data_IF_856000439656
#
_entry.id   IF_856000439656
#
_cell.length_a   1.000
_cell.length_b   1.000
_cell.length_c   1.000
_cell.angle_alpha   90.00
_cell.angle_beta   90.00
_cell.angle_gamma   90.00
#
_symmetry.space_group_name_H-M   'P 1'
#
loop_
_entity.id
_entity.type
_entity.pdbx_description
1 polymer ?
#
# COMPACT_ATOMS: atom_id res chain seq x y z
N UNK A 1 6.02 8.88 -15.41
CA UNK A 1 5.76 9.43 -15.47
C UNK A 1 5.89 10.06 -13.49
N UNK A 2 7.41 10.51 -13.36
CA UNK A 2 7.33 11.16 -11.78
C UNK A 2 7.51 12.55 -11.61
N UNK A 3 6.32 12.85 -11.02
CA UNK A 3 6.22 14.27 -10.45
C UNK A 3 7.30 14.45 -9.22
N UNK A 4 8.51 15.38 -9.46
CA UNK A 4 9.51 16.02 -8.74
C UNK A 4 8.77 16.93 -7.91
N UNK A 5 9.05 16.66 -6.61
CA UNK A 5 8.50 17.80 -5.50
C UNK A 5 10.11 18.92 -5.66
N UNK A 6 9.66 20.23 -5.23
CA UNK A 6 10.59 20.86 -5.65
C UNK A 6 11.88 21.22 -4.05
N UNK A 7 12.71 21.42 -4.64
CA UNK A 7 13.77 21.67 -3.73
C UNK A 7 13.82 23.09 -3.34
N UNK A 8 14.16 22.98 -1.61
CA UNK A 8 15.28 24.29 -1.40
C UNK A 8 15.23 24.49 0.03
N UNK A 9 15.74 24.88 0.86
CA UNK A 9 15.77 24.60 1.96
C UNK A 9 15.53 26.05 2.87
N UNK A 10 15.01 25.98 3.86
CA UNK A 10 14.48 27.13 5.05
C UNK A 10 15.38 28.54 5.26
N UNK A 11 14.36 29.46 5.78
CA UNK A 11 15.07 30.36 7.05
C UNK A 11 14.19 30.62 8.09
N UNK A 12 15.38 31.11 9.24
CA UNK A 12 14.54 31.27 10.71
C UNK A 12 13.65 32.42 10.90
N UNK A 13 13.25 32.32 11.72
CA UNK A 13 13.36 33.47 13.19
C UNK A 13 12.08 33.10 14.38
N UNK A 14 12.66 33.95 15.75
CA UNK A 14 12.46 33.00 17.33
C UNK A 14 11.38 33.89 17.96
N UNK A 15 11.52 33.43 19.28
CA UNK A 15 10.82 34.36 20.37
C UNK A 15 9.43 34.46 20.23
N UNK A 16 9.05 34.56 22.09
CA UNK A 16 9.47 34.36 23.31
C UNK A 16 8.51 33.43 24.04
N UNK A 17 9.38 33.22 25.81
CA UNK A 17 9.10 32.88 26.58
C UNK A 17 8.08 33.88 27.33
N UNK A 18 6.86 33.82 28.32
CA UNK A 18 6.62 34.22 29.49
C UNK A 18 5.66 33.72 30.06
N UNK A 19 5.35 33.97 31.27
CA UNK A 19 4.83 34.11 32.46
C UNK A 19 3.65 33.13 33.00
N UNK A 20 3.87 32.64 33.91
CA UNK A 20 3.54 32.10 35.19
C UNK A 20 2.60 33.09 36.17
N UNK A 21 1.20 32.62 36.80
CA UNK A 21 0.67 32.98 38.13
C UNK A 21 -0.04 31.79 38.38
N UNK A 22 0.84 31.85 39.92
CA UNK A 22 0.13 30.92 41.06
C UNK A 22 -0.33 31.92 41.92
N UNK A 23 -1.77 31.53 42.42
CA UNK A 23 -2.30 31.39 43.33
C UNK A 23 -3.64 30.55 43.92
N UNK A 24 -3.99 29.76 44.65
CA UNK A 24 -3.74 30.30 45.55
C UNK A 24 -5.13 30.37 46.41
N UNK A 25 -6.08 29.36 46.76
CA UNK A 25 -7.11 29.60 47.71
C UNK A 25 -7.84 28.32 48.74
N UNK A 26 -7.32 28.34 49.78
CA UNK A 26 -7.70 27.40 50.72
C UNK A 26 -8.78 27.24 51.35
N UNK A 27 -9.66 26.09 51.98
CA UNK A 27 -10.89 25.92 51.50
C UNK A 27 -11.67 26.50 52.71
N UNK A 28 -12.85 26.04 52.80
CA UNK A 28 -13.48 26.57 53.90
C UNK A 28 -14.69 25.67 54.37
N UNK A 29 -14.81 25.29 55.59
CA UNK A 29 -15.47 24.39 56.42
C UNK A 29 -17.01 24.29 56.14
N UNK A 30 -17.67 23.43 56.39
CA UNK A 30 -19.31 23.09 56.46
C UNK A 30 -20.20 22.82 55.26
N UNK A 31 -20.49 21.80 55.21
CA UNK A 31 -21.88 21.24 55.77
C UNK A 31 -22.41 20.09 54.85
N UNK A 32 -22.67 19.12 55.86
CA UNK A 32 -22.56 17.73 55.16
C UNK A 32 -24.12 17.79 54.46
N UNK A 33 -23.37 16.71 53.62
CA UNK A 33 -24.90 15.91 53.42
C UNK A 33 -24.54 14.67 52.44
N UNK A 34 -24.94 13.23 52.41
CA UNK A 34 -25.15 12.12 51.48
C UNK A 34 -24.43 12.20 50.48
N UNK A 35 -23.47 10.98 50.87
CA UNK A 35 -22.41 10.55 49.66
C UNK A 35 -23.59 9.46 48.86
N UNK A 36 -23.87 10.19 47.29
CA UNK A 36 -24.40 8.50 46.91
C UNK A 36 -23.12 7.75 47.09
N UNK A 37 -23.26 6.95 46.49
CA UNK A 37 -22.39 5.85 46.09
C UNK A 37 -21.66 6.12 44.57
N UNK A 38 -21.62 6.90 43.64
CA UNK A 38 -21.38 6.92 42.71
C UNK A 38 -20.49 5.81 42.52
N UNK A 39 -20.70 4.41 42.09
CA UNK A 39 -19.62 3.93 41.57
C UNK A 39 -19.07 4.48 40.37
N UNK A 40 -18.01 4.96 40.22
CA UNK A 40 -16.82 5.46 39.17
C UNK A 40 -16.46 3.78 39.03
N UNK A 41 -17.25 2.97 37.81
CA UNK A 41 -16.84 2.54 37.06
C UNK A 41 -16.17 3.46 36.43
N UNK A 42 -14.85 3.03 36.64
CA UNK A 42 -13.59 3.62 35.43
C UNK A 42 -14.33 3.14 33.92
N UNK A 43 -14.37 3.89 33.29
CA UNK A 43 -14.37 3.84 31.70
C UNK A 43 -12.98 3.10 31.50
N UNK A 44 -12.54 1.67 31.47
CA UNK A 44 -11.89 1.32 31.03
C UNK A 44 -12.23 1.33 29.42
N UNK A 45 -10.78 2.12 29.11
CA UNK A 45 -10.77 2.20 27.59
C UNK A 45 -11.06 0.72 27.11
N UNK A 46 -12.31 0.83 25.99
CA UNK A 46 -12.56 -0.21 25.33
C UNK A 46 -11.11 -0.46 24.56
N UNK A 47 -10.46 -1.63 24.72
CA UNK A 47 -9.49 -1.61 23.93
C UNK A 47 -9.34 -1.49 22.59
N UNK A 48 -8.74 -0.68 21.83
CA UNK A 48 -8.64 -0.09 20.55
C UNK A 48 -8.80 -1.43 19.41
N UNK A 49 -9.35 -1.69 18.65
CA UNK A 49 -9.22 -2.46 17.57
C UNK A 49 -7.89 -2.59 17.08
N UNK A 50 -7.28 -3.99 16.73
CA UNK A 50 -5.69 -3.49 15.88
C UNK A 50 -5.89 -2.84 14.89
N UNK A 51 -5.13 -2.19 14.32
CA UNK A 51 -5.40 -1.36 13.36
C UNK A 51 -5.85 -2.29 11.98
N UNK A 52 -5.33 -3.38 11.46
CA UNK A 52 -5.36 -3.72 9.90
C UNK A 52 -7.23 -4.25 10.53
N UNK A 53 -7.79 -4.62 11.83
CA UNK A 53 -9.17 -4.76 12.05
C UNK A 53 -9.95 -3.93 11.56
N UNK A 54 -9.47 -2.62 12.34
CA UNK A 54 -10.42 -1.38 11.89
C UNK A 54 -10.27 -1.26 10.52
N UNK A 55 -9.48 -1.00 9.22
CA UNK A 55 -9.29 -1.05 7.78
C UNK A 55 -9.90 -1.75 7.46
N UNK A 56 -10.04 -3.71 7.76
CA UNK A 56 -11.04 -4.45 7.25
C UNK A 56 -12.11 -4.27 7.20
N UNK A 57 -12.97 -3.56 8.54
CA UNK A 57 -13.92 -3.31 9.13
C UNK A 57 -14.43 -2.08 7.93
N UNK A 58 -13.51 -0.69 7.94
CA UNK A 58 -14.04 0.10 7.09
C UNK A 58 -13.98 -0.48 5.29
N UNK A 59 -13.17 -1.51 4.95
CA UNK A 59 -13.79 -1.90 3.25
C UNK A 59 -14.96 -3.11 3.69
N UNK A 60 -15.06 -3.32 4.72
CA UNK A 60 -16.47 -3.74 5.22
C UNK A 60 -17.80 -2.87 4.84
N UNK A 61 -17.55 -1.70 5.29
CA UNK A 61 -18.55 -0.77 5.49
C UNK A 61 -18.69 0.22 4.41
N UNK A 62 -17.61 0.03 3.51
CA UNK A 62 -17.73 1.00 2.10
C UNK A 62 -18.05 0.12 0.65
N UNK A 63 -18.35 -1.34 1.02
CA UNK A 63 -18.74 -2.14 0.45
C UNK A 63 -20.16 -2.39 0.46
N UNK A 64 -20.99 -2.21 1.79
CA UNK A 64 -22.10 -1.71 1.36
C UNK A 64 -23.07 -1.05 0.99
N UNK A 65 -21.66 0.34 0.54
CA UNK A 65 -22.14 1.43 -0.05
C UNK A 65 -22.90 1.27 -1.59
N UNK A 66 -23.94 1.74 -2.34
CA UNK A 66 -24.44 1.54 -3.45
C UNK A 66 -23.32 1.92 -4.66
N UNK A 67 -22.68 1.44 -5.81
CA UNK A 67 -22.06 1.69 -6.18
C UNK A 67 -22.25 1.29 -8.08
N UNK A 68 -22.34 -0.18 -8.06
CA UNK A 68 -22.70 -1.23 -8.44
C UNK A 68 -23.75 -2.26 -8.49
N UNK A 69 -24.13 -2.96 -9.20
CA UNK A 69 -25.75 -3.41 -9.65
C UNK A 69 -25.12 -5.18 -9.55
N UNK A 70 -25.91 -5.74 -8.78
CA UNK A 70 -25.21 -7.49 -8.27
C UNK A 70 -25.49 -8.08 -9.25
N UNK A 71 -26.28 -7.78 -10.80
CA UNK A 71 -26.72 -8.35 -11.68
C UNK A 71 -26.24 -8.30 -12.84
N UNK A 72 -24.99 -7.32 -12.65
CA UNK A 72 -24.11 -7.00 -13.93
C UNK A 72 -22.75 -8.19 -13.47
N UNK A 73 -22.34 -8.94 -14.77
CA UNK A 73 -21.35 -10.03 -14.71
C UNK A 73 -20.26 -8.89 -14.20
N UNK A 74 -19.51 -10.16 -13.54
CA UNK A 74 -18.38 -9.61 -12.98
C UNK A 74 -18.18 -8.25 -11.58
N UNK A 75 -20.05 -8.35 -11.04
CA UNK A 75 -19.67 -7.05 -10.39
C UNK A 75 -19.31 -6.43 -9.27
N UNK A 76 -18.60 -8.07 -8.68
CA UNK A 76 -17.59 -7.89 -7.47
C UNK A 76 -16.26 -6.89 -7.96
N UNK A 77 -15.77 -7.48 -8.96
CA UNK A 77 -14.37 -7.03 -9.50
C UNK A 77 -14.88 -4.89 -9.72
N UNK A 78 -15.99 -4.85 -10.45
CA UNK A 78 -16.10 -3.49 -11.06
C UNK A 78 -16.60 -2.59 -9.43
N UNK A 79 -17.23 -3.46 -8.55
CA UNK A 79 -17.55 -2.67 -7.32
C UNK A 79 -15.84 -2.44 -6.51
N UNK A 80 -14.99 -3.16 -6.49
CA UNK A 80 -13.71 -3.09 -5.98
C UNK A 80 -13.19 -2.26 -6.49
N UNK A 81 -12.89 -2.02 -7.85
CA UNK A 81 -12.18 -1.18 -9.05
C UNK A 81 -13.04 0.03 -8.39
N UNK A 82 -14.12 0.67 -8.17
CA UNK A 82 -14.56 1.69 -7.83
C UNK A 82 -14.03 2.21 -6.32
N UNK A 83 -14.21 1.26 -5.17
CA UNK A 83 -14.01 1.24 -4.00
C UNK A 83 -12.08 1.19 -3.80
N UNK A 84 -11.18 1.02 -4.96
CA UNK A 84 -9.89 1.04 -4.48
C UNK A 84 -9.39 2.42 -5.26
N UNK A 85 -10.34 2.37 -6.62
CA UNK A 85 -10.25 4.17 -6.77
C UNK A 85 -10.18 5.02 -5.78
N UNK A 86 -10.95 5.24 -5.12
CA UNK A 86 -11.30 6.40 -4.23
C UNK A 86 -10.23 6.03 -3.17
N UNK A 87 -9.93 5.05 -2.36
CA UNK A 87 -9.04 4.82 -1.92
C UNK A 87 -7.54 5.67 -1.87
N UNK A 88 -6.93 4.73 -3.34
CA UNK A 88 -6.30 5.38 -4.02
C UNK A 88 -6.30 7.31 -3.99
N UNK A 89 -7.44 7.49 -4.34
CA UNK A 89 -7.49 9.36 -4.26
C UNK A 89 -7.12 9.53 -3.19
N UNK A 90 -7.79 9.10 -1.84
CA UNK A 90 -7.30 9.39 -0.74
C UNK A 90 -5.84 9.26 -0.37
N UNK A 91 -5.26 7.89 -0.57
CA UNK A 91 -3.99 8.47 -0.33
C UNK A 91 -2.54 8.71 -1.19
N UNK A 92 -3.59 10.32 -2.14
CA UNK A 92 -2.51 10.89 -2.78
C UNK A 92 -2.42 10.44 -3.83
N UNK A 93 -2.58 9.41 -4.63
CA UNK A 93 -2.69 8.99 -5.92
C UNK A 93 -3.32 9.47 -7.24
N UNK A 94 -4.03 10.68 -6.83
CA UNK A 94 -5.25 11.34 -7.44
C UNK A 94 -4.80 12.42 -8.33
N UNK A 95 -3.97 12.21 -9.49
CA UNK A 95 -3.52 12.93 -10.65
C UNK A 95 -3.60 12.30 -12.10
N UNK A 96 -3.73 13.06 -12.98
CA UNK A 96 -3.52 12.81 -14.98
C UNK A 96 -3.22 11.35 -14.97
N UNK A 97 -1.97 10.79 -14.22
CA UNK A 97 -1.22 9.89 -14.61
C UNK A 97 -2.21 8.56 -13.80
N UNK A 98 -2.72 8.56 -13.03
CA UNK A 98 -3.49 7.67 -11.99
C UNK A 98 -5.29 7.45 -12.65
N UNK A 99 -5.69 8.66 -13.25
CA UNK A 99 -6.94 9.18 -14.24
C UNK A 99 -6.65 8.61 -15.16
N UNK A 100 -5.52 8.31 -16.07
CA UNK A 100 -5.13 7.66 -17.13
C UNK A 100 -4.89 6.14 -17.43
N UNK A 101 -4.31 5.78 -16.10
CA UNK A 101 -4.02 4.04 -15.81
C UNK A 101 -5.62 3.65 -15.79
N UNK A 102 -5.93 3.99 -14.71
CA UNK A 102 -7.35 3.13 -13.64
C UNK A 102 -8.44 4.13 -13.47
N UNK A 103 -8.59 5.08 -13.79
CA UNK A 103 -9.73 5.79 -14.32
C UNK A 103 -10.03 6.52 -13.30
N UNK A 104 -11.23 7.71 -13.53
CA UNK A 104 -11.47 8.50 -11.91
C UNK A 104 -12.29 7.73 -11.14
N UNK A 105 -12.08 8.27 -10.48
CA UNK A 105 -12.97 7.90 -8.94
C UNK A 105 -14.43 8.19 -8.94
N UNK A 106 -14.99 7.39 -8.65
CA UNK A 106 -16.52 7.52 -8.24
C UNK A 106 -16.81 8.43 -7.50
N UNK A 107 -17.49 9.21 -8.08
CA UNK A 107 -18.20 10.87 -7.28
C UNK A 107 -18.14 9.92 -6.32
N UNK A 108 -19.99 9.46 -6.83
CA UNK A 108 -21.38 9.56 -5.57
C UNK A 108 -20.91 8.49 -4.62
N UNK A 109 -19.57 7.30 -5.05
CA UNK A 109 -19.06 6.17 -4.09
C UNK A 109 -18.37 7.60 -2.99
N UNK A 110 -17.66 8.07 -3.56
CA UNK A 110 -16.97 9.44 -2.57
C UNK A 110 -17.77 10.06 -1.40
N UNK A 111 -18.67 11.12 -2.56
CA UNK A 111 -19.76 11.59 -1.58
C UNK A 111 -20.48 10.50 -0.60
N UNK A 112 -20.46 9.57 -0.51
CA UNK A 112 -21.66 8.64 0.33
C UNK A 112 -20.48 7.98 1.48
N UNK A 113 -19.31 7.58 0.88
CA UNK A 113 -18.03 7.71 2.13
C UNK A 113 -17.98 9.00 2.96
N UNK A 114 -17.92 9.85 2.31
CA UNK A 114 -17.66 11.16 3.25
C UNK A 114 -18.77 11.39 3.94
N UNK A 115 -20.18 11.50 3.71
CA UNK A 115 -21.34 11.54 4.32
C UNK A 115 -21.33 10.62 5.47
N UNK A 116 -21.02 9.53 5.18
CA UNK A 116 -21.75 8.51 6.27
C UNK A 116 -20.52 7.73 7.19
N UNK A 117 -18.86 8.33 6.82
CA UNK A 117 -17.68 7.67 7.40
C UNK A 117 -16.77 8.79 7.46
N UNK A 118 -17.16 10.45 7.70
CA UNK A 118 -16.55 11.35 7.48
C UNK A 118 -14.45 11.11 8.11
N UNK A 119 -14.42 10.41 8.74
CA UNK A 119 -12.97 10.42 9.36
C UNK A 119 -12.11 8.72 8.21
N UNK A 120 -12.92 8.55 7.41
CA UNK A 120 -12.17 7.54 6.00
C UNK A 120 -11.23 8.59 5.55
N UNK A 121 -11.68 9.35 4.63
CA UNK A 121 -10.66 10.68 3.58
C UNK A 121 -9.21 10.53 4.83
N UNK A 122 -9.35 10.54 6.13
CA UNK A 122 -7.94 11.09 6.32
C UNK A 122 -7.12 9.74 7.36
N UNK A 123 -8.15 8.72 7.64
CA UNK A 123 -7.48 7.49 8.48
C UNK A 123 -6.49 7.15 7.03
N UNK A 124 -7.35 7.29 5.63
CA UNK A 124 -6.51 6.87 3.73
C UNK A 124 -5.44 7.59 3.19
N UNK A 125 -5.77 8.81 4.24
CA UNK A 125 -4.67 9.56 3.46
C UNK A 125 -2.87 9.22 3.86
N UNK A 126 -1.92 9.96 3.59
CA UNK A 126 -0.29 9.77 3.45
C UNK A 126 -0.61 10.58 5.33
N UNK A 127 0.45 10.19 5.82
CA UNK A 127 0.41 10.08 7.39
C UNK A 127 -0.79 9.80 8.28
N UNK A 128 -1.98 9.32 7.20
CA UNK A 128 -3.49 8.85 8.11
C UNK A 128 -3.00 7.41 8.72
N UNK A 129 -3.90 7.35 9.35
CA UNK A 129 -3.97 5.71 10.70
C UNK A 129 -3.25 4.39 9.95
N UNK A 130 -4.04 4.67 8.54
CA UNK A 130 -3.92 3.20 7.81
C UNK A 130 -2.51 2.89 7.04
N UNK A 131 -1.71 4.20 6.94
CA UNK A 131 -0.60 4.29 6.20
C UNK A 131 0.34 3.35 6.04
N UNK A 132 0.74 2.96 7.59
CA UNK A 132 1.88 1.68 7.66
C UNK A 132 1.33 1.07 8.19
N UNK A 133 0.52 0.24 7.56
CA UNK A 133 -0.32 -1.05 8.51
C UNK A 133 0.55 -1.88 8.64
N UNK A 134 1.11 -2.48 9.99
CA UNK A 134 1.41 -3.61 10.47
C UNK A 134 0.12 -5.20 10.15
N UNK A 135 0.44 -5.91 9.11
CA UNK A 135 0.03 -7.34 8.89
C UNK A 135 -0.53 -8.06 10.00
N UNK A 136 -1.36 -8.75 9.96
CA UNK A 136 -2.14 -10.29 11.57
C UNK A 136 -1.03 -11.00 11.50
N UNK A 137 -0.23 -11.25 12.49
CA UNK A 137 0.33 -12.42 12.83
C UNK A 137 1.82 -12.51 12.08
N UNK A 138 1.94 -10.86 11.62
CA UNK A 138 3.79 -10.83 11.18
C UNK A 138 4.38 -9.89 11.53
N UNK A 139 5.93 -9.83 10.79
CA UNK A 139 6.67 -8.45 11.28
C UNK A 139 6.15 -7.50 9.88
N UNK A 140 5.28 -7.54 8.81
CA UNK A 140 5.67 -7.02 7.68
C UNK A 140 4.41 -5.70 7.76
N UNK A 141 5.03 -4.86 7.44
CA UNK A 141 4.46 -3.54 7.14
C UNK A 141 3.92 -2.97 5.63
N UNK A 142 2.39 -3.14 5.61
CA UNK A 142 2.24 -2.58 4.04
C UNK A 142 1.96 -1.31 4.02
N UNK A 143 2.35 -0.42 2.63
CA UNK A 143 2.07 0.45 2.31
C UNK A 143 0.64 0.84 1.96
N UNK A 144 -0.20 1.50 2.56
CA UNK A 144 -2.01 0.76 2.21
C UNK A 144 -1.42 1.69 1.18
N UNK A 145 -1.50 2.97 0.65
CA UNK A 145 -1.63 3.83 -0.26
C UNK A 145 -1.93 3.15 -1.75
N UNK A 146 -0.27 2.75 -1.28
CA UNK A 146 0.39 1.76 -2.68
C UNK A 146 0.02 0.98 -3.22
N UNK A 147 -0.74 0.41 -1.86
CA UNK A 147 -1.71 -1.26 -2.25
C UNK A 147 -2.73 -0.85 -2.88
N UNK A 148 -3.49 0.33 -2.47
CA UNK A 148 -4.45 0.91 -3.26
C UNK A 148 -4.50 1.10 -4.38
N UNK A 149 -3.56 1.76 -5.05
CA UNK A 149 -3.00 2.30 -5.97
C UNK A 149 -2.70 0.94 -6.98
N UNK A 150 -1.94 0.14 -6.88
CA UNK A 150 -1.83 -1.11 -7.43
C UNK A 150 -2.86 -1.90 -7.52
N UNK A 151 -3.79 -2.22 -7.12
CA UNK A 151 -4.76 -3.26 -6.54
C UNK A 151 -6.17 -2.70 -7.17
N UNK A 152 -6.22 -0.87 -7.32
CA UNK A 152 -6.85 -0.03 -8.73
C UNK A 152 -6.48 -0.77 -9.69
N UNK A 153 -5.60 -0.74 -10.16
CA UNK A 153 -4.77 -0.91 -11.40
C UNK A 153 -5.39 -2.56 -12.20
N UNK A 154 -4.64 -3.36 -11.17
CA UNK A 154 -4.96 -4.63 -11.44
C UNK A 154 -6.81 -5.03 -11.49
N UNK A 155 -7.67 -4.38 -10.68
CA UNK A 155 -9.25 -4.56 -11.17
C UNK A 155 -9.54 -3.96 -12.04
N UNK A 156 -9.28 -3.06 -12.88
CA UNK A 156 -9.68 -1.88 -13.88
C UNK A 156 -9.72 -3.04 -15.14
N UNK A 157 -8.52 -4.40 -15.58
CA UNK A 157 -8.41 -5.18 -16.38
C UNK A 157 -9.37 -6.16 -15.65
N UNK A 158 -10.27 -6.65 -16.87
CA UNK A 158 -10.59 -8.21 -16.64
C UNK A 158 -9.86 -9.40 -16.93
N UNK A 159 -8.90 -8.86 -17.69
CA UNK A 159 -8.08 -10.45 -18.31
C UNK A 159 -6.91 -10.26 -18.35
N UNK A 160 -5.79 -9.16 -17.87
CA UNK A 160 -4.83 -8.66 -17.67
C UNK A 160 -4.05 -8.47 -18.92
N UNK A 161 -4.85 -8.37 -19.95
CA UNK A 161 -4.24 -7.75 -21.09
C UNK A 161 -4.61 -5.87 -21.94
N UNK A 162 -4.57 -5.45 -20.79
CA UNK A 162 -4.74 -4.09 -21.25
C UNK A 162 -3.80 -3.52 -21.58
N UNK A 163 -3.93 -2.19 -22.67
CA UNK A 163 -3.14 -1.41 -23.20
C UNK A 163 -2.10 -1.49 -22.35
N UNK A 164 -2.09 -0.56 -21.55
CA UNK A 164 -1.66 -0.21 -20.55
C UNK A 164 -1.24 -1.17 -19.29
N UNK A 165 -0.07 -2.14 -19.12
CA UNK A 165 0.23 -3.44 -18.62
C UNK A 165 -0.06 -2.83 -16.42
N UNK A 166 -0.79 -3.60 -16.39
CA UNK A 166 -1.27 -3.48 -14.65
C UNK A 166 -0.10 -3.40 -13.92
N UNK A 167 0.88 -4.00 -13.70
CA UNK A 167 2.29 -4.46 -13.76
C UNK A 167 2.74 -3.24 -13.45
N UNK A 168 2.75 -2.14 -14.52
CA UNK A 168 3.49 -0.84 -14.41
C UNK A 168 3.09 0.43 -13.06
N UNK A 169 1.69 -0.05 -12.68
CA UNK A 169 1.37 0.73 -11.31
C UNK A 169 1.31 -0.15 -10.32
N UNK A 170 2.42 -1.16 -10.35
CA UNK A 170 2.61 -1.96 -9.07
C UNK A 170 3.93 -2.09 -9.15
N UNK A 171 5.04 -3.01 -8.77
CA UNK A 171 6.06 -3.99 -8.99
C UNK A 171 7.30 -3.75 -10.26
N UNK A 172 6.23 -3.62 -11.13
CA UNK A 172 7.21 -3.63 -12.53
C UNK A 172 7.90 -1.60 -12.83
N UNK A 173 7.05 -1.24 -12.15
CA UNK A 173 7.26 0.90 -11.83
C UNK A 173 8.09 1.07 -10.78
N UNK A 174 8.07 -0.08 -9.86
CA UNK A 174 9.18 0.55 -8.85
C UNK A 174 10.32 -0.52 -8.94
N UNK A 175 10.18 -1.55 -9.76
CA UNK A 175 11.38 -2.23 -10.28
C UNK A 175 12.25 -1.29 -11.12
N UNK A 176 11.49 -0.67 -12.08
CA UNK A 176 12.23 0.17 -12.97
C UNK A 176 12.82 1.43 -11.81
N UNK A 177 12.22 2.62 -10.99
CA UNK A 177 12.29 2.91 -10.11
C UNK A 177 13.65 2.11 -9.33
N UNK A 178 14.17 1.28 -9.33
CA UNK A 178 14.97 0.43 -8.71
C UNK A 178 16.35 0.33 -9.56
N UNK A 179 16.09 0.12 -10.74
CA UNK A 179 17.00 0.19 -12.10
C UNK A 179 17.90 1.50 -12.37
N UNK A 180 17.55 2.51 -11.98
CA UNK A 180 17.11 3.82 -12.16
C UNK A 180 18.38 4.24 -11.59
N UNK A 181 17.77 3.35 -9.96
CA UNK A 181 18.88 4.11 -8.34
C UNK A 181 20.02 2.96 -8.49
N UNK A 182 20.09 2.19 -9.01
CA UNK A 182 21.18 1.17 -9.13
C UNK A 182 22.45 2.09 -10.56
N UNK A 183 21.86 2.42 -11.21
CA UNK A 183 22.56 3.08 -12.40
C UNK A 183 23.07 4.32 -11.99
N UNK A 184 22.53 4.78 -10.98
CA UNK A 184 23.15 6.20 -10.26
C UNK A 184 23.71 6.43 -8.93
N UNK A 185 23.76 5.05 -8.33
CA UNK A 185 25.01 4.03 -7.62
C UNK A 185 26.23 4.30 -8.27
N UNK A 186 26.26 3.58 -9.73
CA UNK A 186 27.12 2.72 -10.08
C UNK A 186 28.04 3.90 -10.39
N UNK A 187 27.28 5.17 -11.28
CA UNK A 187 27.55 6.40 -12.19
C UNK A 187 28.13 7.05 -11.15
N UNK A 188 27.92 7.32 -9.44
CA UNK A 188 28.87 7.59 -8.26
C UNK A 188 30.19 7.13 -8.04
N UNK A 189 29.64 6.20 -7.75
CA UNK A 189 30.58 5.07 -6.63
C UNK A 189 31.23 4.51 -7.45
N UNK A 190 31.34 4.52 -8.65
CA UNK A 190 32.39 3.93 -10.21
C UNK A 190 32.36 2.30 -9.64
N UNK A 191 31.42 1.56 -9.10
CA UNK A 191 31.80 0.53 -8.50
C UNK A 191 31.75 -0.69 -9.98
N UNK A 192 32.24 -1.94 -10.17
CA UNK A 192 32.05 -2.80 -11.08
C UNK A 192 30.49 -3.41 -10.92
N UNK A 193 30.19 -3.77 -12.22
CA UNK A 193 28.74 -4.20 -12.22
C UNK A 193 28.85 -5.75 -11.39
N UNK A 194 29.20 -6.27 -11.03
CA UNK A 194 29.22 -7.70 -10.23
C UNK A 194 28.65 -6.73 -8.62
N UNK A 195 29.39 -5.72 -8.40
CA UNK A 195 29.19 -4.87 -6.93
C UNK A 195 27.50 -4.86 -7.36
N UNK A 196 26.94 -4.08 -8.37
CA UNK A 196 25.83 -3.60 -8.93
C UNK A 196 24.76 -4.77 -8.26
N UNK A 197 25.20 -5.89 -9.46
CA UNK A 197 23.99 -7.15 -9.23
C UNK A 197 24.17 -7.88 -7.59
N UNK A 198 25.53 -7.84 -6.72
CA UNK A 198 25.08 -8.43 -4.95
C UNK A 198 23.97 -7.21 -4.90
N UNK A 199 24.40 -6.01 -4.84
CA UNK A 199 23.61 -4.57 -4.30
C UNK A 199 22.16 -5.27 -4.86
N UNK A 200 21.83 -5.18 -5.66
CA UNK A 200 20.18 -5.39 -6.35
C UNK A 200 20.00 -6.60 -5.84
N UNK A 201 20.38 -7.66 -5.65
CA UNK A 201 20.12 -8.86 -5.26
C UNK A 201 19.90 -8.84 -3.50
N UNK A 202 20.43 -8.15 -2.81
CA UNK A 202 20.64 -7.63 -1.50
C UNK A 202 19.07 -6.74 -0.86
N UNK A 203 18.99 -6.09 -1.61
CA UNK A 203 18.36 -4.77 -1.31
C UNK A 203 16.97 -4.32 -2.35
N UNK A 204 16.35 -4.95 -2.78
CA UNK A 204 15.05 -5.05 -4.09
C UNK A 204 14.71 -5.52 -3.11
N UNK A 205 13.36 -5.21 -2.27
CA UNK A 205 12.22 -5.49 -0.98
C UNK A 205 13.06 -5.55 -0.09
N UNK A 206 14.01 -4.68 0.50
CA UNK A 206 14.63 -5.45 1.60
C UNK A 206 14.24 -4.27 2.47
N UNK A 207 14.80 -4.08 3.76
CA UNK A 207 14.23 -3.12 5.17
C UNK A 207 15.54 -2.68 5.06
N UNK A 208 16.52 -2.31 4.31
CA UNK A 208 17.96 -1.40 4.34
C UNK A 208 17.47 0.04 3.91
N UNK A 209 17.41 0.90 4.36
CA UNK A 209 16.46 2.82 3.86
C UNK A 209 17.32 3.25 3.02
N UNK A 210 18.97 2.81 3.15
CA UNK A 210 19.88 2.99 2.21
C UNK A 210 19.87 3.19 0.87
N UNK A 211 18.52 2.33 0.62
CA UNK A 211 18.62 1.91 -0.98
C UNK A 211 16.72 1.36 -1.54
N UNK A 212 16.03 1.18 -0.21
CA UNK A 212 14.88 1.16 0.01
C UNK A 212 13.99 1.84 -0.55
N UNK A 213 14.36 2.96 -0.45
CA UNK A 213 13.60 4.19 -0.97
C UNK A 213 13.14 4.33 -2.33
N UNK A 214 13.47 3.17 -2.76
CA UNK A 214 12.76 3.24 -4.94
C UNK A 214 12.35 1.83 -5.01
N UNK A 215 12.34 0.77 -3.96
CA UNK A 215 11.42 -0.51 -4.08
C UNK A 215 11.81 -1.25 -2.77
N UNK A 216 11.34 -0.71 -1.78
CA UNK A 216 11.75 -0.98 -0.37
C UNK A 216 10.72 -2.49 0.10
N UNK A 217 10.74 -3.12 0.93
CA UNK A 217 9.71 -4.15 1.77
C UNK A 217 8.42 -3.15 1.48
N UNK A 218 7.96 -2.60 2.13
CA UNK A 218 6.55 -2.27 2.21
C UNK A 218 6.08 -2.44 1.10
N UNK A 219 6.78 -1.53 0.09
CA UNK A 219 6.02 -1.14 -1.39
C UNK A 219 6.26 -2.99 -2.05
N UNK A 220 7.31 -3.88 -1.56
CA UNK A 220 7.27 -4.92 -2.60
C UNK A 220 5.99 -5.97 -2.15
N UNK A 221 5.68 -5.79 -0.77
CA UNK A 221 4.70 -6.41 0.03
C UNK A 221 3.09 -6.15 -0.68
N UNK A 222 3.02 -4.80 -0.68
CA UNK A 222 2.48 -3.74 -1.43
C UNK A 222 1.70 -4.45 -2.72
N UNK A 223 2.50 -4.36 -3.80
CA UNK A 223 2.35 -5.07 -4.87
C UNK A 223 2.24 -6.30 -5.03
N UNK A 224 2.82 -6.99 -4.15
CA UNK A 224 2.84 -9.13 -4.59
C UNK A 224 0.70 -9.15 -4.51
N UNK A 225 0.71 -8.36 -2.80
CA UNK A 225 -0.50 -8.44 -1.89
C UNK A 225 -1.78 -7.90 -3.22
N UNK A 226 -1.76 -6.79 -3.51
CA UNK A 226 -2.44 -6.01 -4.43
C UNK A 226 -2.74 -7.22 -5.53
N UNK A 227 -1.56 -7.45 -6.21
CA UNK A 227 -2.09 -8.92 -7.45
C UNK A 227 -2.73 -9.54 -6.83
N UNK A 228 -2.50 -10.64 -5.48
CA UNK A 228 -3.43 -11.43 -5.02
C UNK A 228 -4.58 -11.17 -4.39
N UNK A 229 -4.81 -10.19 -4.04
CA UNK A 229 -6.09 -9.92 -3.57
C UNK A 229 -7.15 -9.51 -5.11
N UNK A 230 -6.60 -8.78 -5.76
CA UNK A 230 -7.23 -7.98 -7.13
C UNK A 230 -7.44 -9.65 -7.70
N UNK A 231 -6.72 -10.37 -7.84
CA UNK A 231 -6.81 -12.30 -8.40
C UNK A 231 -7.91 -12.61 -7.67
N UNK A 232 -8.12 -12.71 -6.21
CA UNK A 232 -9.34 -12.87 -5.34
C UNK A 232 -10.46 -12.35 -5.45
N UNK A 233 -10.71 -11.00 -6.02
CA UNK A 233 -11.97 -10.48 -6.18
C UNK A 233 -12.60 -10.64 -7.62
N UNK A 234 -11.30 -10.66 -8.69
CA UNK A 234 -11.33 -11.27 -10.08
C UNK A 234 -12.46 -12.78 -10.33
N UNK A 235 -12.20 -13.35 -9.38
CA UNK A 235 -12.60 -14.59 -8.81
C UNK A 235 -14.26 -14.31 -8.03
N UNK A 236 -14.55 -13.37 -7.96
CA UNK A 236 -16.00 -13.50 -7.41
C UNK A 236 -16.03 -13.23 -6.27
N UNK A 237 -14.77 -13.31 -5.23
CA UNK A 237 -14.77 -13.00 -4.07
C UNK A 237 -15.34 -11.26 -3.89
N UNK A 238 -16.02 -11.07 -2.11
CA UNK A 238 -16.13 -9.34 -2.33
C UNK A 238 -14.89 -8.71 -1.68
N UNK A 239 -14.43 -7.07 -2.39
CA UNK A 239 -13.15 -6.97 -1.44
C UNK A 239 -13.07 -7.47 -0.47
N UNK A 240 -13.81 -7.32 0.95
CA UNK A 240 -13.82 -7.64 2.07
C UNK A 240 -13.52 -9.15 2.35
N UNK A 241 -14.15 -9.85 1.44
CA UNK A 241 -14.13 -11.07 1.35
C UNK A 241 -12.48 -11.95 1.10
N UNK A 242 -11.92 -10.83 0.26
CA UNK A 242 -10.85 -11.36 -0.61
C UNK A 242 -9.46 -10.88 1.16
N UNK A 243 -9.79 -10.43 1.58
CA UNK A 243 -8.85 -9.47 2.15
C UNK A 243 -8.57 -10.52 3.58
N UNK A 244 -10.06 -10.54 4.03
CA UNK A 244 -9.90 -11.33 5.23
C UNK A 244 -9.93 -12.80 5.02
N UNK A 245 -10.16 -13.61 3.70
CA UNK A 245 -9.29 -14.86 3.48
C UNK A 245 -7.48 -15.04 3.37
N UNK A 246 -7.52 -13.88 2.62
CA UNK A 246 -5.69 -13.68 2.21
C UNK A 246 -5.19 -13.33 3.73
N UNK A 247 -5.34 -12.42 4.39
CA UNK A 247 -4.55 -11.57 5.59
C UNK A 247 -4.76 -12.52 6.89
N UNK A 248 -6.09 -12.66 7.30
CA UNK A 248 -6.80 -13.11 8.36
C UNK A 248 -6.51 -14.66 8.59
N UNK A 249 -7.15 -15.26 7.72
CA UNK A 249 -7.61 -16.64 7.42
C UNK A 249 -6.85 -17.56 6.56
N UNK A 250 -5.59 -16.28 6.45
CA UNK A 250 -4.18 -16.77 5.89
C UNK A 250 -4.45 -18.51 5.12
N UNK A 251 -5.23 -18.45 3.94
CA UNK A 251 -5.73 -19.84 3.25
C UNK A 251 -5.42 -19.64 2.05
N UNK A 252 -3.94 -18.96 1.87
CA UNK A 252 -3.72 -18.53 0.56
C UNK A 252 -2.10 -18.20 0.65
N UNK A 253 -0.89 -19.28 0.68
CA UNK A 253 0.98 -18.69 0.41
C UNK A 253 0.86 -17.47 -0.38
N UNK A 254 1.28 -16.50 0.33
CA UNK A 254 1.45 -14.78 -0.38
C UNK A 254 2.18 -15.09 -1.31
N UNK A 255 3.46 -15.89 -1.82
CA UNK A 255 4.61 -15.97 -2.89
C UNK A 255 3.90 -17.28 -3.89
N UNK A 256 3.16 -18.13 -3.23
CA UNK A 256 2.71 -19.52 -4.12
C UNK A 256 1.17 -18.67 -4.92
N UNK A 257 0.68 -17.74 -4.04
CA UNK A 257 -0.51 -17.13 -5.01
C UNK A 257 0.05 -16.30 -5.82
N UNK A 258 0.98 -15.44 -5.36
CA UNK A 258 1.57 -14.48 -6.40
C UNK A 258 2.05 -15.31 -7.78
N UNK A 259 2.80 -15.81 -7.94
CA UNK A 259 2.82 -16.74 -8.59
C UNK A 259 1.71 -17.54 -9.77
N UNK A 260 1.12 -18.13 -8.91
CA UNK A 260 -0.12 -18.75 -9.60
C UNK A 260 -1.20 -18.44 -10.23
N UNK A 261 -0.59 -16.78 -9.93
CA UNK A 261 -2.04 -15.28 -10.49
C UNK A 261 -1.67 -15.63 -11.93
N UNK A 262 -0.15 -15.77 -12.33
CA UNK A 262 0.01 -15.39 -13.85
C UNK A 262 0.25 -17.16 -14.08
N UNK A 263 -0.22 -17.73 -13.32
CA UNK A 263 -0.60 -19.50 -13.65
C UNK A 263 0.57 -20.51 -13.83
N UNK A 264 1.47 -20.08 -13.74
CA UNK A 264 3.10 -20.93 -13.33
C UNK A 264 3.82 -19.85 -13.23
N UNK A 265 5.13 -20.32 -12.64
CA UNK A 265 6.38 -19.89 -12.45
C UNK A 265 7.03 -19.40 -14.05
N UNK A 266 6.85 -19.69 -14.76
CA UNK A 266 7.29 -20.07 -15.92
C UNK A 266 6.84 -18.50 -17.06
N UNK A 267 5.23 -18.58 -16.49
CA UNK A 267 5.10 -17.63 -16.85
C UNK A 267 4.91 -16.11 -16.18
N UNK A 268 5.15 -16.31 -15.09
CA UNK A 268 5.32 -15.32 -14.23
C UNK A 268 6.79 -14.60 -14.34
N UNK A 269 7.97 -15.66 -14.85
CA UNK A 269 9.21 -15.10 -15.25
C UNK A 269 9.47 -14.50 -16.85
N UNK A 270 8.43 -15.20 -17.94
CA UNK A 270 8.30 -14.21 -19.22
C UNK A 270 7.52 -13.43 -18.69
N UNK A 271 6.29 -12.75 -18.06
CA UNK A 271 6.11 -11.66 -17.74
C UNK A 271 6.84 -10.51 -17.42
N UNK A 272 7.88 -10.86 -16.36
CA UNK A 272 8.80 -10.16 -15.91
C UNK A 272 9.93 -9.59 -16.98
N UNK A 273 10.17 -10.92 -17.60
CA UNK A 273 11.34 -10.74 -19.04
C UNK A 273 10.41 -9.68 -19.71
N UNK A 274 9.63 -9.83 -20.32
CA UNK A 274 8.06 -9.27 -21.33
C UNK A 274 8.33 -7.71 -20.90
N UNK A 275 8.38 -7.38 -19.78
CA UNK A 275 8.07 -5.79 -19.94
C UNK A 275 9.19 -5.31 -20.33
N UNK A 276 9.36 -4.29 -21.65
CA UNK A 276 10.11 -3.42 -22.26
C UNK A 276 9.71 -2.31 -21.54
N UNK A 277 10.57 -1.34 -21.07
CA UNK A 277 10.26 -0.49 -20.73
C UNK A 277 10.92 0.55 -21.98
N UNK A 278 10.50 1.09 -23.15
CA UNK A 278 10.89 2.00 -24.36
C UNK A 278 9.28 2.69 -25.00
N UNK A 279 9.79 3.75 -24.73
CA UNK A 279 10.31 4.80 -24.54
C UNK A 279 9.80 6.11 -23.62
N UNK A 280 9.45 6.08 -22.92
CA UNK A 280 9.03 7.19 -22.12
C UNK A 280 10.45 8.14 -21.16
N UNK A 281 11.19 7.07 -20.91
CA UNK A 281 12.70 7.26 -19.89
C UNK A 281 13.82 6.68 -20.82
N UNK A 282 14.29 7.51 -21.40
CA UNK A 282 15.55 7.23 -22.12
C UNK A 282 16.92 7.21 -21.54
N UNK A 283 16.31 7.13 -20.40
CA UNK A 283 17.92 7.71 -19.36
C UNK A 283 18.41 6.46 -18.59
N UNK A 284 17.53 5.72 -18.25
CA UNK A 284 18.08 4.01 -17.84
C UNK A 284 18.57 3.17 -19.25
N UNK A 285 19.76 2.69 -18.57
CA UNK A 285 20.78 1.71 -19.39
C UNK A 285 20.27 0.37 -19.11
N UNK A 286 19.75 -0.21 -20.29
CA UNK A 286 19.09 -1.77 -20.28
C UNK A 286 19.86 -2.93 -19.42
N UNK A 287 21.48 -2.97 -19.56
CA UNK A 287 21.81 -3.73 -18.39
C UNK A 287 21.01 -3.65 -17.01
N UNK A 288 20.88 -2.20 -16.41
CA UNK A 288 20.80 -2.26 -14.94
C UNK A 288 18.92 -2.49 -14.91
N UNK A 289 18.01 -2.59 -16.05
CA UNK A 289 16.93 -2.81 -16.38
C UNK A 289 17.02 -4.85 -16.23
N UNK A 290 17.86 -5.29 -16.50
CA UNK A 290 18.42 -6.64 -16.52
C UNK A 290 18.42 -6.78 -15.00
N UNK A 291 19.47 -6.57 -14.81
CA UNK A 291 19.81 -6.62 -13.11
C UNK A 291 18.31 -6.93 -12.37
N UNK A 292 18.00 -5.06 -12.13
CA UNK A 292 16.51 -5.35 -11.78
C UNK A 292 15.69 -6.43 -11.73
N UNK A 293 15.41 -6.93 -12.72
CA UNK A 293 14.72 -8.30 -13.38
C UNK A 293 15.02 -9.46 -12.55
N UNK A 294 16.23 -9.52 -12.84
CA UNK A 294 16.83 -10.71 -12.14
C UNK A 294 17.04 -10.76 -10.86
N UNK A 295 17.25 -10.46 -9.77
CA UNK A 295 16.95 -9.57 -8.86
C UNK A 295 15.32 -9.38 -7.86
N UNK A 296 14.63 -9.29 -8.93
CA UNK A 296 12.85 -9.38 -8.73
C UNK A 296 12.99 -11.05 -8.28
N UNK A 297 12.88 -11.56 -9.83
CA UNK A 297 13.18 -13.04 -10.01
C UNK A 297 13.62 -13.56 -8.62
N UNK A 298 14.56 -13.61 -8.17
CA UNK A 298 15.82 -14.46 -7.70
C UNK A 298 14.65 -13.89 -5.72
N UNK A 299 14.45 -12.92 -5.72
CA UNK A 299 13.74 -12.74 -4.32
C UNK A 299 12.38 -13.23 -4.26
N UNK A 300 11.53 -13.27 -5.60
CA UNK A 300 10.46 -14.93 -5.56
C UNK A 300 10.37 -15.65 -5.01
N UNK A 301 11.45 -16.11 -5.46
CA UNK A 301 11.84 -17.47 -5.82
C UNK A 301 12.32 -17.99 -4.29
N UNK A 302 13.27 -17.09 -3.94
CA UNK A 302 14.11 -16.82 -2.43
C UNK A 302 12.66 -17.27 -1.10
N UNK A 303 11.69 -16.13 -1.48
CA UNK A 303 10.74 -16.22 -0.39
C UNK A 303 9.24 -17.19 -0.95
N UNK A 304 9.24 -18.07 -1.61
CA UNK A 304 8.68 -18.77 -2.31
C UNK A 304 9.18 -20.10 -1.60
N UNK A 305 10.37 -20.42 -1.81
CA UNK A 305 10.82 -21.35 -1.43
C UNK A 305 10.98 -21.63 0.20
N UNK A 306 10.87 -20.26 1.26
CA UNK A 306 10.61 -19.88 2.16
C UNK A 306 9.55 -20.87 2.86
N UNK A 307 8.16 -19.93 1.92
CA UNK A 307 7.21 -20.43 2.14
C UNK A 307 6.52 -22.35 1.94
N UNK A 308 7.67 -22.53 1.53
CA UNK A 308 7.08 -23.84 0.87
C UNK A 308 8.20 -25.15 2.05
N UNK A 309 8.88 -24.38 2.77
CA UNK A 309 9.65 -24.97 3.75
C UNK A 309 10.91 -25.30 3.09
N UNK A 310 11.53 -25.24 1.92
CA UNK A 310 12.66 -25.81 0.91
C UNK A 310 13.84 -24.61 1.49
N UNK A 311 14.59 -24.63 2.58
CA UNK A 311 15.49 -23.92 2.64
C UNK A 311 16.96 -24.86 2.44
#
# INVERSE_FOLDING_TARGET
MADYGSLFPSTSSPVPSDVTYVSGFRPSQGVGRLSPSCSLARYLPVPEKPVFDQYLQSIQEMEKLPVVYSWEKDWQRKKGLELFKVLRDYGGYDGLSWMLTSGAANRLLNYNIRLKHSSYPSSFSRGGKFENMQLPGTSIVLDVPHFNAAISKYLDDANDDAIIPSEWASWAGDMFTYARRLQYIQDIAKIPMDSVRAIANKYIGGDDDSLSQSFGSKDFYADVDARNVAHLIKRGRSPYEAMNDYYRNQKFGRFNLFVHSYGSWKNFVDKVNSHFFFPITPTVNPIFVDVAKKAFIQRIQRELFHELGMD
#
